data_IF_532454258193
#
_entry.id   IF_532454258193
#
_cell.length_a   1.000
_cell.length_b   1.000
_cell.length_c   1.000
_cell.angle_alpha   90.00
_cell.angle_beta   90.00
_cell.angle_gamma   90.00
#
_symmetry.space_group_name_H-M   'P 1'
#
loop_
_entity.id
_entity.type
_entity.pdbx_description
1 polymer ?
#
# COMPACT_ATOMS: atom_id res chain seq x y z
N UNK A 1 -25.40 -6.56 8.64
CA UNK A 1 -24.58 -6.28 9.66
C UNK A 1 -23.58 -5.85 8.49
N UNK A 2 -23.04 -4.73 9.00
CA UNK A 2 -21.08 -4.58 8.54
C UNK A 2 -20.42 -5.19 9.27
N UNK A 3 -19.52 -5.28 7.92
CA UNK A 3 -18.24 -6.19 8.31
C UNK A 3 -17.15 -5.48 8.88
N UNK A 4 -16.93 -5.64 9.88
CA UNK A 4 -15.89 -4.77 10.43
C UNK A 4 -14.21 -5.33 9.75
N UNK A 5 -12.99 -4.71 9.95
CA UNK A 5 -11.66 -4.68 9.48
C UNK A 5 -10.94 -5.10 10.93
N UNK A 6 -10.08 -6.30 11.03
CA UNK A 6 -9.02 -7.06 12.05
C UNK A 6 -8.33 -5.35 12.01
N UNK A 7 -7.28 -5.79 12.89
CA UNK A 7 -6.36 -4.65 13.55
C UNK A 7 -5.41 -4.91 12.12
N UNK A 8 -4.65 -6.27 11.63
CA UNK A 8 -4.41 -7.01 10.59
C UNK A 8 -4.90 -6.11 9.50
N UNK A 9 -5.74 -6.05 8.89
CA UNK A 9 -6.44 -5.39 7.82
C UNK A 9 -6.22 -4.07 7.61
N UNK A 10 -6.99 -3.74 8.69
CA UNK A 10 -6.74 -2.07 9.18
C UNK A 10 -5.04 -1.78 9.09
N UNK A 11 -4.14 -2.17 9.54
CA UNK A 11 -2.53 -1.95 9.23
C UNK A 11 -2.58 -2.20 7.64
N UNK A 12 -2.66 -3.29 7.14
CA UNK A 12 -2.39 -3.19 5.60
C UNK A 12 -2.90 -2.45 4.82
N UNK A 13 -4.51 -1.61 5.33
CA UNK A 13 -4.99 -0.98 4.06
C UNK A 13 -4.31 0.28 4.21
N UNK A 14 -3.83 0.89 5.78
CA UNK A 14 -3.45 2.04 5.92
C UNK A 14 -1.73 2.17 5.46
N UNK A 15 -1.52 0.92 4.79
CA UNK A 15 -0.04 1.02 3.76
C UNK A 15 -0.21 1.40 2.58
N UNK A 16 -1.37 1.51 2.15
CA UNK A 16 -1.37 1.41 0.86
C UNK A 16 -1.82 2.54 0.25
N UNK A 17 -0.69 3.10 -1.17
CA UNK A 17 -0.97 4.84 -1.35
C UNK A 17 -2.74 5.13 -1.75
N UNK A 18 -3.35 4.21 -2.26
CA UNK A 18 -5.00 4.16 -2.64
C UNK A 18 -5.89 5.27 -1.38
N UNK A 19 -4.97 4.72 -0.23
CA UNK A 19 -5.80 4.51 1.14
C UNK A 19 -4.81 5.78 2.10
N UNK A 20 -6.21 7.02 2.07
CA UNK A 20 -5.49 8.21 3.13
C UNK A 20 -5.51 7.75 4.55
N UNK A 21 -6.54 6.92 5.07
CA UNK A 21 -7.17 5.81 6.13
C UNK A 21 -8.06 4.90 6.32
N UNK A 22 -7.74 4.29 6.97
CA UNK A 22 -8.56 3.27 7.22
C UNK A 22 -8.63 3.10 8.92
N UNK A 23 -9.88 2.64 9.39
CA UNK A 23 -10.40 2.31 10.78
C UNK A 23 -11.06 1.16 10.74
N UNK A 24 -11.67 0.22 11.89
CA UNK A 24 -11.72 -0.94 11.52
C UNK A 24 -13.37 -1.09 10.78
N UNK A 25 -14.01 -0.08 10.38
CA UNK A 25 -15.50 0.50 9.85
C UNK A 25 -15.11 0.67 8.62
N UNK A 26 -14.35 1.72 8.48
CA UNK A 26 -14.29 2.94 6.90
C UNK A 26 -13.17 2.77 6.62
N UNK A 27 -13.11 2.89 5.18
CA UNK A 27 -11.68 2.97 4.40
C UNK A 27 -12.31 5.12 4.05
N UNK A 28 -11.25 5.57 3.94
CA UNK A 28 -10.99 6.94 3.44
C UNK A 28 -10.02 7.01 2.36
N UNK A 29 -10.68 6.87 0.96
CA UNK A 29 -10.10 6.99 0.02
C UNK A 29 -9.22 8.26 -0.13
N UNK A 30 -7.22 7.94 -0.67
CA UNK A 30 -7.09 9.30 -1.32
C UNK A 30 -7.50 9.58 -2.58
N UNK A 31 -7.44 10.93 -2.45
CA UNK A 31 -8.34 11.91 -3.57
C UNK A 31 -7.77 11.30 -5.01
N UNK A 32 -6.35 11.39 -5.12
CA UNK A 32 -5.76 11.01 -6.31
C UNK A 32 -6.17 9.44 -7.12
N UNK A 33 -6.07 8.63 -5.88
CA UNK A 33 -7.00 6.80 -6.61
C UNK A 33 -8.87 7.26 -6.58
N UNK A 34 -8.99 7.69 -6.29
CA UNK A 34 -10.61 7.88 -6.48
C UNK A 34 -10.30 8.53 -8.59
N UNK A 35 -9.81 9.88 -8.67
CA UNK A 35 -9.58 10.54 -9.82
C UNK A 35 -9.08 9.25 -10.94
N UNK A 36 -8.14 8.41 -10.29
CA UNK A 36 -7.62 7.39 -11.49
C UNK A 36 -8.05 6.38 -11.53
N UNK A 37 -9.20 6.06 -10.46
CA UNK A 37 -10.05 4.52 -10.59
C UNK A 37 -11.49 5.22 -11.55
N UNK A 38 -11.72 6.18 -11.08
CA UNK A 38 -12.96 7.04 -12.51
C UNK A 38 -12.37 6.86 -13.40
N UNK A 39 -11.37 7.28 -13.86
CA UNK A 39 -10.78 7.56 -15.42
C UNK A 39 -10.51 5.91 -16.01
N UNK A 40 -10.11 5.00 -14.90
CA UNK A 40 -10.09 3.97 -15.58
C UNK A 40 -11.27 3.03 -16.00
N UNK A 41 -12.54 3.32 -14.74
CA UNK A 41 -13.96 2.95 -15.19
C UNK A 41 -14.69 3.68 -16.79
N UNK A 42 -14.17 5.06 -16.82
CA UNK A 42 -14.86 5.69 -17.79
C UNK A 42 -14.46 4.77 -19.09
N UNK A 43 -12.75 4.26 -19.14
CA UNK A 43 -12.78 3.48 -20.03
C UNK A 43 -13.50 2.23 -20.13
N UNK A 44 -14.22 1.59 -19.13
CA UNK A 44 -14.80 0.83 -19.59
C UNK A 44 -13.84 -0.76 -18.29
N UNK A 45 -12.61 -0.14 -17.34
CA UNK A 45 -12.72 -1.04 -16.92
C UNK A 45 -13.04 -1.44 -15.79
N UNK A 46 -13.22 -3.00 -15.27
CA UNK A 46 -14.28 -3.35 -13.99
C UNK A 46 -13.46 -2.75 -12.77
N UNK A 47 -14.33 -1.71 -11.82
CA UNK A 47 -14.27 -1.76 -10.69
C UNK A 47 -13.22 -2.38 -9.70
N UNK A 48 -13.73 -3.80 -9.40
CA UNK A 48 -13.25 -5.15 -8.85
C UNK A 48 -11.52 -5.01 -9.59
N UNK A 49 -11.54 -4.92 -10.96
CA UNK A 49 -9.80 -4.98 -10.69
C UNK A 49 -9.15 -4.11 -10.66
N UNK A 50 -10.20 -2.88 -10.63
CA UNK A 50 -9.20 -1.40 -10.69
C UNK A 50 -8.57 -1.33 -8.82
N UNK A 51 -9.29 -1.65 -8.36
CA UNK A 51 -9.48 -1.93 -6.47
C UNK A 51 -8.50 -2.91 -6.22
N UNK A 52 -8.43 -4.21 -6.95
CA UNK A 52 -7.28 -5.25 -7.33
C UNK A 52 -6.03 -5.01 -7.56
N UNK A 53 -6.16 -3.94 -8.57
CA UNK A 53 -4.64 -3.85 -9.06
C UNK A 53 -4.18 -2.93 -8.04
N UNK A 54 -4.77 -1.86 -7.11
CA UNK A 54 -4.33 -0.96 -5.95
C UNK A 54 -3.55 -1.63 -5.19
N UNK A 55 -4.25 -2.82 -4.97
CA UNK A 55 -3.69 -3.63 -3.70
C UNK A 55 -5.08 -4.20 -2.35
N UNK A 56 -6.63 -3.11 -3.05
CA UNK A 56 -7.34 -2.90 -2.57
C UNK A 56 -8.31 -4.54 -2.66
N UNK A 57 -7.77 -5.77 -2.08
CA UNK A 57 -8.56 -7.06 -2.26
C UNK A 57 -10.13 -6.78 -2.25
N UNK A 58 -11.22 -7.04 -3.39
CA UNK A 58 -12.35 -7.21 -2.80
C UNK A 58 -12.75 -8.66 -1.86
N UNK A 59 -12.17 -9.25 -1.26
CA UNK A 59 -11.99 -10.12 -0.13
C UNK A 59 -12.09 -9.62 0.95
N UNK A 60 -10.95 -8.54 0.98
CA UNK A 60 -10.91 -7.50 2.25
C UNK A 60 -12.14 -6.77 2.55
N UNK A 61 -11.91 -5.45 1.01
CA UNK A 61 -12.74 -4.81 1.55
C UNK A 61 -13.94 -4.90 0.83
N UNK A 62 -14.40 -6.18 0.16
CA UNK A 62 -16.22 -6.39 0.02
C UNK A 62 -16.62 -6.07 -1.34
N UNK A 63 -17.05 -6.27 -2.17
CA UNK A 63 -17.99 -6.25 -3.73
C UNK A 63 -18.80 -4.80 -3.16
N UNK A 64 -19.66 -5.01 -2.17
CA UNK A 64 -20.37 -3.83 -1.99
C UNK A 64 -20.17 -2.69 -1.46
N UNK A 65 -19.01 -2.28 -0.76
CA UNK A 65 -18.52 -1.26 -0.38
C UNK A 65 -17.02 -0.64 -1.56
N UNK A 66 -17.59 -1.56 -2.76
CA UNK A 66 -16.20 -1.00 -3.70
C UNK A 66 -17.34 -0.44 -4.78
N UNK A 67 -18.74 -1.35 -5.00
CA UNK A 67 -19.99 -0.46 -5.96
C UNK A 67 -20.41 0.60 -5.09
N UNK A 68 -20.61 0.80 -3.56
CA UNK A 68 -20.51 2.01 -3.28
C UNK A 68 -19.88 3.09 -3.41
N UNK A 69 -18.46 3.18 -3.70
CA UNK A 69 -17.46 3.93 -3.72
C UNK A 69 -17.63 4.75 -5.03
N UNK A 70 -18.01 3.63 -6.23
CA UNK A 70 -17.64 4.02 -7.45
C UNK A 70 -19.23 4.81 -7.63
N UNK A 71 -20.52 4.54 -7.17
CA UNK A 71 -21.81 4.92 -7.15
C UNK A 71 -21.58 6.46 -6.18
N UNK A 72 -20.65 6.74 -5.61
CA UNK A 72 -20.87 7.75 -5.13
C UNK A 72 -19.86 8.72 -5.69
N UNK A 73 -18.42 8.53 -5.68
CA UNK A 73 -17.64 8.98 -6.92
C UNK A 73 -18.08 9.74 -8.04
N UNK A 74 -19.57 8.62 -8.65
CA UNK A 74 -19.78 9.14 -10.30
C UNK A 74 -21.09 9.95 -10.00
N UNK A 75 -21.39 10.51 -8.67
CA UNK A 75 -22.23 11.68 -8.18
C UNK A 75 -21.17 12.91 -8.04
N UNK A 76 -20.27 12.46 -7.88
CA UNK A 76 -19.42 13.90 -7.60
C UNK A 76 -18.88 14.38 -8.82
N UNK A 77 -19.48 15.92 -9.17
CA UNK A 77 -19.32 16.77 -10.31
C UNK A 77 -17.55 16.64 -10.49
N UNK A 78 -17.17 16.90 -9.63
CA UNK A 78 -15.62 17.12 -9.35
C UNK A 78 -14.53 16.01 -9.80
N UNK A 79 -14.50 15.22 -9.18
CA UNK A 79 -13.91 13.78 -9.41
C UNK A 79 -14.43 13.39 -10.55
N UNK A 80 -15.13 13.31 -11.21
CA UNK A 80 -15.61 12.78 -12.70
C UNK A 80 -15.09 13.89 -13.91
N UNK A 81 -14.78 15.10 -13.54
CA UNK A 81 -14.21 16.18 -14.12
C UNK A 81 -12.76 15.94 -14.71
N UNK A 82 -12.43 15.56 -13.38
CA UNK A 82 -11.17 15.59 -13.25
C UNK A 82 -10.48 14.08 -14.14
N UNK A 83 -11.55 12.92 -13.58
CA UNK A 83 -11.44 11.57 -14.21
C UNK A 83 -11.45 11.69 -15.61
N UNK A 84 -12.00 12.61 -16.02
CA UNK A 84 -12.42 12.65 -17.79
C UNK A 84 -11.21 13.57 -18.73
N UNK A 85 -10.99 14.41 -17.64
CA UNK A 85 -9.48 14.87 -18.32
C UNK A 85 -8.24 14.17 -18.47
N UNK A 86 -8.44 13.65 -17.30
CA UNK A 86 -7.19 12.23 -17.32
C UNK A 86 -7.49 11.14 -18.00
N UNK A 87 -8.35 10.71 -18.22
CA UNK A 87 -8.80 9.53 -19.34
C UNK A 87 -8.58 9.93 -20.61
N UNK A 88 -8.43 11.49 -21.00
CA UNK A 88 -8.35 12.11 -22.00
C UNK A 88 -7.21 12.33 -22.58
N UNK A 89 -6.65 13.03 -21.57
CA UNK A 89 -5.20 12.95 -21.73
C UNK A 89 -4.38 12.23 -21.85
N UNK A 90 -4.48 11.22 -21.79
CA UNK A 90 -3.34 9.86 -21.77
C UNK A 90 -4.00 9.34 -23.15
N UNK A 91 -4.22 10.14 -24.37
CA UNK A 91 -4.29 9.50 -25.75
C UNK A 91 -3.91 8.38 -26.47
N UNK A 92 -2.53 7.70 -25.91
CA UNK A 92 -1.93 6.63 -25.72
C UNK A 92 -2.52 5.44 -24.74
N UNK A 93 -3.12 4.45 -25.74
CA UNK A 93 -3.26 2.77 -25.22
C UNK A 93 -3.19 2.98 -23.78
N UNK A 94 -3.88 1.57 -23.27
CA UNK A 94 -4.52 1.25 -21.85
C UNK A 94 -2.95 0.99 -21.22
N UNK A 95 -1.85 0.55 -21.84
CA UNK A 95 -0.50 0.51 -21.36
C UNK A 95 -0.12 1.68 -20.73
N UNK A 96 0.13 2.95 -20.88
CA UNK A 96 0.46 4.05 -20.09
C UNK A 96 -0.12 4.28 -19.41
N UNK A 97 -1.50 4.29 -18.95
CA UNK A 97 -2.19 4.29 -17.66
C UNK A 97 -2.10 3.04 -16.35
N UNK A 98 -1.53 1.71 -16.89
CA UNK A 98 -1.21 0.62 -16.58
C UNK A 98 0.09 0.81 -15.49
N UNK A 99 1.05 1.12 -16.52
CA UNK A 99 2.33 2.20 -16.16
C UNK A 99 2.36 3.03 -15.28
N UNK A 100 1.53 4.10 -15.31
CA UNK A 100 1.40 5.31 -14.49
C UNK A 100 0.80 4.67 -13.07
N UNK A 101 -0.52 3.87 -13.06
CA UNK A 101 -1.23 3.00 -11.87
C UNK A 101 0.01 2.18 -11.32
N UNK A 102 0.47 1.36 -12.18
CA UNK A 102 1.51 0.31 -10.95
C UNK A 102 3.12 1.51 -10.72
N UNK A 103 3.19 2.36 -11.39
CA UNK A 103 4.52 3.53 -10.97
C UNK A 103 3.88 3.59 -9.57
N UNK A 104 3.17 3.81 -9.34
CA UNK A 104 2.74 4.26 -7.40
C UNK A 104 3.27 3.27 -6.98
N UNK A 105 2.26 1.99 -7.05
CA UNK A 105 2.61 0.48 -6.55
C UNK A 105 4.43 0.33 -6.47
N UNK A 106 5.30 0.59 -7.98
CA UNK A 106 6.56 0.67 -7.84
C UNK A 106 7.48 1.64 -6.89
N UNK A 107 6.49 2.70 -6.79
CA UNK A 107 6.98 3.32 -5.96
C UNK A 107 7.25 3.15 -4.33
N UNK A 108 5.54 2.84 -3.91
CA UNK A 108 5.80 2.25 -3.13
C UNK A 108 6.49 0.78 -2.33
N UNK A 109 6.36 0.07 -2.80
CA UNK A 109 7.23 -1.09 -2.72
C UNK A 109 8.79 -1.05 -2.80
N UNK A 110 9.27 0.12 -3.64
CA UNK A 110 10.63 0.64 -3.50
C UNK A 110 11.70 1.13 -1.72
N UNK A 111 10.08 1.96 -1.36
CA UNK A 111 9.98 2.57 -0.23
C UNK A 111 9.93 1.53 0.69
N UNK A 112 9.07 0.74 0.47
CA UNK A 112 8.81 -0.59 1.56
C UNK A 112 10.19 -1.53 1.46
N UNK A 113 10.99 -2.10 0.63
CA UNK A 113 11.83 -2.72 0.29
C UNK A 113 12.74 -1.94 1.55
N UNK A 114 13.48 -0.47 1.34
CA UNK A 114 14.17 0.66 1.54
C UNK A 114 13.73 0.33 2.89
N UNK A 115 12.84 0.83 3.22
CA UNK A 115 12.22 0.05 5.21
C UNK A 115 12.85 -0.82 6.03
N UNK A 116 12.57 -2.17 4.84
CA UNK A 116 12.64 -3.40 5.71
C UNK A 116 14.05 -4.11 5.24
N UNK A 117 14.79 -3.49 4.41
CA UNK A 117 16.32 -3.30 4.18
C UNK A 117 16.87 -2.62 5.55
N UNK A 118 16.92 -1.45 6.27
CA UNK A 118 17.21 -0.90 6.93
C UNK A 118 16.99 -1.60 8.36
N UNK A 119 15.89 -1.94 8.57
CA UNK A 119 15.59 -2.65 9.42
C UNK A 119 16.49 -4.30 9.78
N UNK A 120 16.52 -4.79 8.76
CA UNK A 120 17.45 -5.80 8.50
C UNK A 120 18.83 -5.93 9.15
N UNK A 121 19.42 -4.69 8.26
CA UNK A 121 20.78 -4.25 8.79
C UNK A 121 21.01 -3.93 9.86
N UNK A 122 19.71 -3.15 10.60
CA UNK A 122 19.90 -2.96 12.48
C UNK A 122 20.06 -4.29 13.51
N UNK A 123 19.11 -5.32 12.93
CA UNK A 123 19.14 -6.29 13.64
C UNK A 123 20.58 -7.05 13.30
N UNK A 124 21.10 -7.24 11.95
CA UNK A 124 22.54 -7.44 12.18
C UNK A 124 23.86 -7.17 12.51
N UNK A 125 23.46 -5.56 12.69
CA UNK A 125 24.34 -4.73 13.57
C UNK A 125 24.28 -5.23 14.93
N UNK A 126 22.96 -5.67 15.55
CA UNK A 126 23.01 -5.58 17.29
C UNK A 126 23.14 -7.30 16.96
N UNK A 127 22.98 -8.30 16.21
CA UNK A 127 23.58 -9.90 16.70
C UNK A 127 25.17 -9.69 16.63
N UNK A 128 25.47 -9.24 15.38
CA UNK A 128 27.23 -8.89 15.21
C UNK A 128 27.72 -8.52 16.62
N UNK A 129 27.08 -7.41 17.57
CA UNK A 129 27.57 -6.78 18.73
C UNK A 129 28.05 -8.24 20.00
N UNK A 130 26.79 -9.08 19.90
CA UNK A 130 26.88 -10.28 21.14
C UNK A 130 27.26 -11.33 20.67
N UNK A 131 28.07 -11.34 19.92
CA UNK A 131 28.70 -12.59 19.34
C UNK A 131 30.30 -11.98 20.32
N UNK A 132 30.55 -10.67 19.96
CA UNK A 132 32.28 -10.32 19.89
C UNK A 132 32.58 -10.34 21.59
N UNK A 133 31.27 -10.26 22.52
CA UNK A 133 31.87 -9.77 23.85
C UNK A 133 32.29 -11.19 24.74
N UNK A 134 31.88 -12.27 24.30
CA UNK A 134 32.08 -13.52 24.81
C UNK A 134 33.89 -13.83 24.82
N UNK A 135 34.37 -13.34 25.20
CA UNK A 135 35.82 -13.85 25.36
C UNK A 135 35.95 -14.69 26.55
N UNK A 136 36.66 -15.88 26.56
CA UNK A 136 36.84 -16.62 27.48
C UNK A 136 37.15 -16.39 28.53
N UNK A 137 37.06 -16.51 30.05
CA UNK A 137 37.33 -16.18 31.35
C UNK A 137 38.67 -17.72 31.39
N UNK A 138 39.94 -17.12 30.54
CA UNK A 138 40.91 -18.20 30.79
C UNK A 138 41.98 -17.60 30.94
N UNK A 139 41.95 -16.42 31.54
CA UNK A 139 43.71 -15.36 32.01
C UNK A 139 43.26 -15.32 33.50
N UNK A 140 43.39 -15.97 34.49
CA UNK A 140 43.13 -15.19 35.93
C UNK A 140 43.53 -16.58 37.08
N UNK A 141 44.10 -17.61 36.81
CA UNK A 141 44.75 -18.13 37.57
C UNK A 141 46.36 -18.82 37.79
N UNK A 142 47.83 -18.76 38.31
CA UNK A 142 48.70 -19.61 37.87
C UNK A 142 49.59 -18.11 37.36
N UNK A 143 50.47 -17.64 38.38
CA UNK A 143 51.91 -17.52 38.54
C UNK A 143 52.48 -16.76 40.03
N UNK A 144 52.33 -17.39 40.99
CA UNK A 144 52.93 -16.77 42.04
C UNK A 144 53.76 -18.30 42.94
N UNK A 145 54.61 -18.08 42.27
CA UNK A 145 56.32 -18.93 42.31
C UNK A 145 57.49 -18.58 41.68
#
# INVERSE_FOLDING_TARGET
MRRRFTQAEVYYLNTLPAVERASADRITYSHDFQVRCMAQYLRGNGPTSIFASAGLDPKIVGGKRIERAIARWKADPQIMLEARDFANASGSDQHDLLVLTQSMTIKWLEKKVIDLQTRINALETVGNTDTVTMMPVRQLVGSAA
#
